data_IF_402384501779
#
_entry.id   IF_402384501779
#
_cell.length_a   1.000
_cell.length_b   1.000
_cell.length_c   1.000
_cell.angle_alpha   90.00
_cell.angle_beta   90.00
_cell.angle_gamma   90.00
#
_symmetry.space_group_name_H-M   'P 1'
#
loop_
_entity.id
_entity.type
_entity.pdbx_description
1 polymer ?
#
# COMPACT_ATOMS: atom_id res chain seq x y z
N UNK A 1 7.13 -15.72 -5.85
CA UNK A 1 6.02 -15.57 -5.75
C UNK A 1 5.48 -16.37 -4.50
N UNK A 2 5.12 -16.15 -3.41
CA UNK A 2 4.48 -17.09 -2.26
C UNK A 2 3.02 -17.56 -2.79
N UNK A 3 2.82 -18.98 -2.70
CA UNK A 3 1.70 -19.85 -3.04
C UNK A 3 -0.07 -19.01 -2.16
N UNK A 4 -0.95 -18.94 -2.57
CA UNK A 4 -1.70 -18.77 -2.06
C UNK A 4 -2.72 -19.31 -0.89
N UNK A 5 -2.32 -18.63 0.60
CA UNK A 5 -2.42 -18.70 1.43
C UNK A 5 -0.80 -18.82 2.57
N UNK A 6 -0.04 -18.38 1.98
CA UNK A 6 1.81 -18.83 2.65
C UNK A 6 2.04 -17.08 2.77
N UNK A 7 1.20 -16.09 2.40
CA UNK A 7 1.19 -14.57 2.78
C UNK A 7 2.07 -14.19 3.93
N UNK A 8 3.39 -13.98 4.02
CA UNK A 8 4.19 -13.41 5.37
C UNK A 8 3.40 -12.72 5.83
N UNK A 9 2.51 -12.98 7.21
CA UNK A 9 1.64 -12.20 8.13
C UNK A 9 2.07 -10.37 8.14
N UNK A 10 3.36 -10.22 8.32
CA UNK A 10 4.41 -9.65 8.66
C UNK A 10 3.97 -8.42 7.24
N UNK A 11 4.84 -8.69 6.62
CA UNK A 11 4.92 -8.20 5.01
C UNK A 11 3.62 -7.59 4.77
N UNK A 12 2.09 -8.72 4.89
CA UNK A 12 1.22 -8.48 4.61
C UNK A 12 -0.04 -7.11 4.87
N UNK A 13 0.43 -6.93 6.29
CA UNK A 13 -0.50 -5.87 7.00
C UNK A 13 0.43 -4.53 6.61
N UNK A 14 1.47 -4.45 6.26
CA UNK A 14 2.43 -2.93 5.79
C UNK A 14 1.47 -3.23 4.15
N UNK A 15 1.78 -4.45 3.76
CA UNK A 15 1.14 -4.22 1.74
C UNK A 15 -0.41 -3.29 2.47
N UNK A 16 -1.00 -3.61 3.14
CA UNK A 16 -2.72 -3.36 3.34
C UNK A 16 -2.83 -1.52 3.98
N UNK A 17 -1.99 -0.88 4.07
CA UNK A 17 -2.53 0.18 5.11
C UNK A 17 -3.20 -0.67 5.90
N UNK A 18 -3.11 -1.44 6.68
CA UNK A 18 -3.28 -2.03 8.14
C UNK A 18 -2.46 -1.99 9.44
N UNK A 19 -2.48 -1.68 10.41
CA UNK A 19 -2.26 -1.58 11.15
C UNK A 19 -1.02 -2.16 11.57
N UNK A 20 -0.22 -2.14 11.90
CA UNK A 20 1.58 -2.39 12.52
C UNK A 20 1.83 -1.85 13.43
N UNK A 21 2.33 -2.27 14.64
CA UNK A 21 3.03 -1.93 15.99
C UNK A 21 4.51 -2.85 15.54
N UNK A 22 5.67 -1.87 15.22
CA UNK A 22 7.08 -2.55 15.55
C UNK A 22 7.26 -2.38 16.49
N UNK A 23 7.97 -3.62 17.54
CA UNK A 23 8.50 -3.29 18.86
C UNK A 23 9.83 -3.94 18.77
N UNK A 24 10.69 -3.16 19.34
CA UNK A 24 12.47 -3.41 19.36
C UNK A 24 13.16 -2.11 18.59
N UNK A 25 14.14 -2.22 18.77
CA UNK A 25 15.11 -1.58 18.14
C UNK A 25 14.79 -1.83 16.66
N UNK A 26 15.02 -0.23 15.56
CA UNK A 26 14.92 -0.09 14.37
C UNK A 26 13.50 -0.70 13.72
N UNK A 27 12.34 -1.20 14.70
CA UNK A 27 11.09 -1.77 14.39
C UNK A 27 10.53 -0.29 13.75
N UNK A 28 9.63 -0.92 12.39
CA UNK A 28 8.79 0.19 11.92
C UNK A 28 7.18 0.14 12.75
N UNK A 29 6.73 1.23 12.54
CA UNK A 29 4.95 1.21 12.94
C UNK A 29 4.42 1.50 11.83
N UNK A 30 3.01 1.16 11.26
CA UNK A 30 2.11 1.94 10.71
C UNK A 30 1.06 1.88 11.26
N UNK A 31 0.43 3.83 11.38
CA UNK A 31 -0.88 3.45 12.01
C UNK A 31 -2.32 4.02 10.99
N UNK A 32 -2.90 3.64 9.78
CA UNK A 32 -3.83 4.05 8.75
C UNK A 32 -5.30 4.12 9.42
N UNK A 33 -5.71 5.57 8.86
CA UNK A 33 -7.54 5.47 8.81
C UNK A 33 -7.86 4.84 7.34
N UNK A 34 -9.23 4.86 7.71
CA UNK A 34 -10.09 4.84 6.40
C UNK A 34 -10.14 6.25 6.06
N UNK A 35 -9.58 7.44 6.47
CA UNK A 35 -9.89 8.90 5.85
C UNK A 35 -8.67 9.05 5.27
N UNK A 36 -8.06 8.20 4.91
CA UNK A 36 -6.50 8.16 3.89
C UNK A 36 -5.60 9.09 4.50
N UNK A 37 -5.21 8.75 6.06
CA UNK A 37 -4.50 9.57 6.84
C UNK A 37 -3.56 8.55 7.09
N UNK A 38 -2.48 8.62 7.42
CA UNK A 38 -1.74 7.58 8.16
C UNK A 38 -0.28 8.47 8.88
N UNK A 39 0.18 7.10 9.64
CA UNK A 39 1.30 7.87 10.84
C UNK A 39 2.75 6.52 10.58
N UNK A 40 3.81 6.91 10.15
CA UNK A 40 4.97 6.27 10.45
C UNK A 40 5.75 6.29 11.27
N UNK A 41 6.32 5.18 12.09
CA UNK A 41 6.98 5.57 13.12
C UNK A 41 8.09 4.37 13.18
N UNK A 42 9.13 4.83 12.92
CA UNK A 42 10.78 4.15 13.06
C UNK A 42 11.27 4.49 14.74
N UNK A 43 11.33 3.52 15.26
CA UNK A 43 12.25 2.99 16.48
C UNK A 43 13.62 3.10 16.04
N UNK A 44 14.32 4.38 16.66
CA UNK A 44 16.03 4.28 16.83
C UNK A 44 16.31 2.75 16.94
N UNK A 45 17.31 2.45 16.09
CA UNK A 45 18.18 1.26 16.33
C UNK A 45 19.25 1.18 17.19
N UNK A 46 19.49 2.17 17.93
CA UNK A 46 20.02 1.75 19.31
C UNK A 46 19.83 0.92 20.73
N UNK A 47 20.32 0.15 20.52
CA UNK A 47 19.66 -0.71 21.93
C UNK A 47 19.93 -0.32 23.14
N UNK A 48 20.98 0.47 23.35
CA UNK A 48 21.38 0.60 24.70
C UNK A 48 19.99 2.36 25.24
N UNK A 49 20.06 3.18 24.20
CA UNK A 49 18.68 3.85 24.56
C UNK A 49 17.90 3.65 24.52
N UNK A 50 16.90 2.39 23.66
CA UNK A 50 15.80 1.94 23.31
C UNK A 50 15.27 1.06 25.20
N UNK A 51 16.98 0.06 25.50
CA UNK A 51 16.39 -0.45 26.90
C UNK A 51 16.27 0.56 27.96
N UNK A 52 16.58 1.67 27.93
CA UNK A 52 17.11 2.71 28.92
C UNK A 52 15.65 3.52 29.06
N UNK A 53 15.43 3.73 27.87
CA UNK A 53 14.14 4.55 27.69
C UNK A 53 12.84 3.74 28.30
N UNK A 54 13.03 2.63 27.98
CA UNK A 54 11.87 1.11 28.63
C UNK A 54 11.84 1.30 29.90
N UNK A 55 12.97 1.28 30.43
CA UNK A 55 13.14 1.21 31.83
C UNK A 55 13.02 1.89 33.00
N UNK A 56 12.97 2.78 31.88
CA UNK A 56 12.15 4.46 32.84
C UNK A 56 10.81 4.89 32.71
N UNK A 57 10.40 4.00 31.91
CA UNK A 57 8.86 4.10 31.64
C UNK A 57 8.70 5.05 30.52
N UNK A 58 9.32 5.64 29.55
CA UNK A 58 9.43 6.57 28.50
C UNK A 58 9.58 5.92 27.25
N UNK A 59 8.82 6.44 26.31
CA UNK A 59 8.73 5.65 24.79
C UNK A 59 9.97 5.81 24.44
N UNK A 60 10.57 4.85 23.84
CA UNK A 60 11.64 4.68 22.96
C UNK A 60 12.09 5.73 21.96
N UNK A 61 13.26 6.17 21.77
CA UNK A 61 13.81 7.29 21.06
C UNK A 61 13.19 6.78 19.16
N UNK A 62 12.42 7.63 18.62
CA UNK A 62 11.83 7.28 17.47
C UNK A 62 11.73 8.54 16.50
N UNK A 63 11.37 8.12 15.13
CA UNK A 63 11.16 9.13 14.20
C UNK A 63 9.54 8.70 14.16
N UNK A 64 9.20 10.00 13.61
CA UNK A 64 7.60 9.90 13.01
C UNK A 64 7.32 11.17 11.68
N UNK A 65 6.51 10.30 10.73
CA UNK A 65 6.28 10.74 9.51
C UNK A 65 4.79 10.68 9.24
N UNK A 66 3.62 11.54 8.66
CA UNK A 66 2.52 11.42 7.92
C UNK A 66 2.58 11.83 6.58
N UNK A 67 2.47 11.05 6.01
CA UNK A 67 2.78 11.08 4.59
C UNK A 67 1.38 11.24 4.10
N UNK A 68 1.70 12.20 2.79
CA UNK A 68 0.57 13.02 2.19
C UNK A 68 -0.09 11.81 1.68
N UNK A 69 -1.85 12.13 1.61
CA UNK A 69 -2.77 11.29 0.94
C UNK A 69 -2.64 11.53 -0.64
N UNK A 70 -1.54 11.64 -0.96
CA UNK A 70 -1.63 11.36 -2.32
C UNK A 70 -0.32 10.25 -2.59
N UNK A 71 0.23 10.63 -1.72
CA UNK A 71 1.54 9.38 -1.81
C UNK A 71 0.98 8.14 -1.12
N UNK A 72 0.15 8.02 -0.20
CA UNK A 72 -0.42 6.88 -0.03
C UNK A 72 -1.86 6.24 -0.93
N UNK A 73 -2.12 7.14 -1.61
CA UNK A 73 -3.04 6.86 -2.70
C UNK A 73 -2.08 5.67 -3.95
N UNK A 74 -1.03 6.81 -4.60
CA UNK A 74 0.05 5.86 -5.38
C UNK A 74 0.95 4.52 -4.87
N UNK A 75 1.06 4.70 -3.52
CA UNK A 75 1.38 3.32 -2.65
C UNK A 75 0.47 2.13 -2.78
N UNK A 76 -1.12 3.07 -2.65
CA UNK A 76 -2.07 1.68 -3.06
C UNK A 76 -2.37 1.14 -4.12
N UNK A 77 -2.30 2.01 -5.38
CA UNK A 77 -2.24 1.83 -6.57
C UNK A 77 -1.29 0.82 -6.97
N UNK A 78 0.19 0.98 -6.55
CA UNK A 78 1.13 0.02 -6.80
C UNK A 78 1.07 -1.25 -6.25
N UNK A 79 0.81 -1.12 -4.62
CA UNK A 79 0.51 -2.92 -4.06
C UNK A 79 -0.57 -3.68 -4.93
N UNK A 80 -1.72 -2.64 -5.29
CA UNK A 80 -2.91 -3.48 -5.31
C UNK A 80 -2.93 -4.04 -6.53
N UNK A 81 -2.04 -3.48 -7.59
CA UNK A 81 -1.89 -4.05 -8.79
C UNK A 81 -1.12 -5.60 -8.87
N UNK A 82 -0.61 -5.70 -7.75
CA UNK A 82 0.60 -6.71 -7.35
C UNK A 82 -0.26 -8.09 -6.73
N UNK A 83 -1.53 -7.72 -6.59
CA UNK A 83 -2.17 -8.80 -5.86
C UNK A 83 -3.66 -9.09 -6.78
N UNK A 84 -3.62 -10.55 -6.49
CA UNK A 84 -4.82 -11.15 -7.27
C UNK A 84 -6.11 -10.78 -7.17
N UNK A 85 -6.31 -9.69 -6.38
CA UNK A 85 -7.59 -9.10 -5.52
C UNK A 85 -7.92 -7.65 -6.72
N UNK A 86 -6.75 -6.93 -7.17
CA UNK A 86 -6.95 -6.20 -7.97
C UNK A 86 -7.30 -4.76 -7.27
N UNK A 87 -6.73 -3.68 -7.60
CA UNK A 87 -7.09 -1.88 -7.66
C UNK A 87 -8.51 -2.10 -7.51
N UNK A 88 -8.99 -1.25 -6.79
CA UNK A 88 -10.65 -1.30 -6.40
C UNK A 88 -10.21 0.28 -6.44
N UNK A 89 -11.07 1.06 -7.75
CA UNK A 89 -11.36 2.50 -7.89
C UNK A 89 -12.06 3.39 -7.16
N UNK A 90 -13.40 2.52 -6.45
CA UNK A 90 -14.36 3.50 -5.51
C UNK A 90 -13.31 2.92 -4.42
N UNK A 91 -12.13 2.05 -4.07
CA UNK A 91 -11.66 2.70 -2.75
C UNK A 91 -10.62 3.21 -2.44
N UNK A 92 -10.54 3.21 -3.59
CA UNK A 92 -9.01 4.88 -4.17
C UNK A 92 -10.03 6.33 -4.00
N UNK A 93 -11.02 6.33 -4.52
CA UNK A 93 -11.76 7.37 -4.31
C UNK A 93 -12.18 8.04 -2.87
N UNK A 94 -13.03 6.88 -2.35
CA UNK A 94 -13.61 7.39 -1.11
C UNK A 94 -12.65 7.36 0.29
N UNK A 95 -11.43 6.36 0.11
CA UNK A 95 -10.07 6.68 0.66
C UNK A 95 -9.11 7.55 0.89
N UNK A 96 -8.67 7.61 -0.38
CA UNK A 96 -7.52 8.87 -0.44
C UNK A 96 -7.93 9.54 -1.37
N UNK A 97 -9.42 9.73 -2.04
CA UNK A 97 -9.70 11.79 -2.48
C UNK A 97 -9.36 11.31 -3.62
N UNK A 98 -9.11 9.96 -4.37
CA UNK A 98 -8.58 9.97 -5.85
C UNK A 98 -9.09 9.45 -6.67
N UNK A 99 -9.51 9.93 -7.82
CA UNK A 99 -10.75 9.21 -8.78
C UNK A 99 -9.77 9.23 -10.18
N UNK A 100 -8.97 7.75 -9.95
CA UNK A 100 -8.21 7.36 -10.84
C UNK A 100 -8.59 7.23 -12.48
N UNK A 101 -10.26 7.13 -12.78
CA UNK A 101 -11.21 7.08 -13.69
C UNK A 101 -11.34 8.28 -14.21
N UNK A 102 -11.09 9.48 -14.14
CA UNK A 102 -11.15 10.64 -13.96
C UNK A 102 -9.62 11.39 -14.41
N UNK A 103 -8.89 10.43 -13.52
CA UNK A 103 -7.77 11.27 -13.96
C UNK A 103 -6.73 10.51 -15.04
N UNK A 104 -7.34 8.91 -15.35
CA UNK A 104 -6.38 8.25 -15.90
C UNK A 104 -7.30 7.31 -16.82
N UNK A 105 -8.49 8.11 -17.28
CA UNK A 105 -9.44 7.01 -17.85
C UNK A 105 -9.24 6.73 -19.33
N UNK A 106 -8.80 7.21 -19.76
CA UNK A 106 -7.91 6.56 -21.21
C UNK A 106 -7.03 5.87 -21.02
N UNK A 107 -5.93 5.93 -20.21
CA UNK A 107 -4.98 5.05 -19.94
C UNK A 107 -5.45 3.45 -19.58
N UNK A 108 -6.54 3.33 -18.65
CA UNK A 108 -7.23 1.84 -18.22
C UNK A 108 -7.71 1.91 -19.63
N UNK A 109 -8.56 2.28 -20.65
CA UNK A 109 -9.57 1.41 -21.40
C UNK A 109 -8.55 1.06 -22.42
N UNK A 110 -7.44 2.11 -22.56
CA UNK A 110 -5.99 1.75 -23.47
C UNK A 110 -5.60 0.17 -22.98
N UNK A 111 -5.05 0.27 -21.97
CA UNK A 111 -4.02 -1.15 -21.39
C UNK A 111 -4.91 -2.30 -21.06
N UNK A 112 -6.52 -1.92 -20.94
CA UNK A 112 -7.83 -3.31 -20.70
C UNK A 112 -7.59 -3.73 -22.49
N UNK A 113 -7.76 -2.41 -23.68
CA UNK A 113 -8.10 -3.09 -24.94
C UNK A 113 -6.88 -3.65 -25.55
N UNK A 114 -5.93 -3.34 -24.80
CA UNK A 114 -4.35 -4.19 -24.78
C UNK A 114 -3.96 -5.26 -24.09
N UNK A 115 -5.44 -5.61 -23.50
CA UNK A 115 -4.78 -7.25 -22.42
C UNK A 115 -3.81 -6.65 -21.23
N UNK A 116 -3.46 -5.90 -20.99
CA UNK A 116 -2.51 -5.96 -20.04
C UNK A 116 -3.40 -5.76 -18.81
N UNK A 117 -5.12 -5.05 -18.73
CA UNK A 117 -5.72 -5.39 -17.32
C UNK A 117 -6.79 -5.91 -17.68
N UNK A 118 -7.69 -6.34 -17.05
CA UNK A 118 -9.02 -7.10 -16.71
C UNK A 118 -9.48 -6.66 -15.56
N UNK A 119 -11.02 -6.84 -15.70
CA UNK A 119 -11.46 -6.69 -14.54
C UNK A 119 -11.62 -7.75 -13.14
N UNK A 120 -11.45 -7.27 -11.85
CA UNK A 120 -11.46 -7.95 -11.00
C UNK A 120 -11.94 -8.88 -10.17
N UNK A 121 -13.52 -8.24 -10.74
CA UNK A 121 -14.76 -8.41 -10.56
C UNK A 121 -15.94 -8.12 -11.65
N UNK A 122 -17.06 -8.78 -11.75
CA UNK A 122 -18.08 -8.44 -12.60
C UNK A 122 -18.67 -7.03 -12.40
N UNK A 123 -18.32 -6.27 -11.46
CA UNK A 123 -18.95 -5.16 -11.36
C UNK A 123 -18.22 -3.75 -11.95
N UNK A 124 -16.78 -4.02 -12.66
CA UNK A 124 -16.53 -3.19 -13.36
C UNK A 124 -15.23 -1.78 -12.30
N UNK A 125 -15.51 -2.00 -10.83
CA UNK A 125 -15.31 -1.15 -9.74
C UNK A 125 -13.82 -1.46 -9.75
N UNK A 126 -13.27 -3.02 -10.23
CA UNK A 126 -12.15 -3.33 -9.97
C UNK A 126 -11.38 -3.90 -11.36
N UNK A 127 -10.00 -2.94 -11.11
CA UNK A 127 -9.06 -4.01 -12.26
C UNK A 127 -7.65 -4.40 -11.71
N UNK A 128 -7.16 -5.62 -12.41
CA UNK A 128 -5.65 -6.07 -12.35
C UNK A 128 -5.46 -6.67 -13.58
N UNK A 129 -4.26 -6.81 -13.35
CA UNK A 129 -3.05 -7.08 -14.47
C UNK A 129 -3.54 -8.47 -15.02
N UNK A 130 -3.44 -8.48 -16.29
CA UNK A 130 -3.43 -9.84 -17.06
C UNK A 130 -1.98 -10.75 -16.47
N UNK A 131 -2.05 -11.96 -17.44
CA UNK A 131 -0.87 -12.66 -17.14
C UNK A 131 0.35 -11.81 -17.71
N UNK A 132 0.09 -11.31 -18.83
CA UNK A 132 1.05 -10.58 -19.73
C UNK A 132 1.33 -8.85 -18.83
N UNK A 133 0.05 -8.26 -18.34
CA UNK A 133 0.18 -7.02 -17.62
C UNK A 133 1.65 -7.51 -16.45
N UNK A 134 1.29 -8.37 -15.56
CA UNK A 134 2.05 -8.80 -14.79
C UNK A 134 3.95 -8.65 -14.91
N UNK A 135 3.78 -9.04 -16.49
CA UNK A 135 5.05 -9.32 -16.55
C UNK A 135 5.62 -7.97 -16.87
N UNK A 136 4.79 -6.40 -17.32
CA UNK A 136 4.91 -5.25 -17.57
C UNK A 136 4.60 -4.40 -16.20
N UNK A 137 5.02 -4.67 -15.18
CA UNK A 137 3.94 -4.12 -13.59
C UNK A 137 4.63 -2.93 -13.36
N UNK A 138 5.75 -2.32 -13.33
CA UNK A 138 6.04 -0.94 -13.74
C UNK A 138 5.65 0.08 -14.36
N UNK A 139 5.76 -0.44 -15.60
CA UNK A 139 5.02 0.00 -16.94
C UNK A 139 3.48 0.38 -16.85
N UNK A 140 3.04 -0.56 -16.43
CA UNK A 140 1.57 -0.60 -15.72
C UNK A 140 0.99 0.47 -14.74
N UNK A 141 2.44 0.00 -13.45
CA UNK A 141 2.17 1.17 -12.71
C UNK A 141 2.40 2.67 -12.84
N UNK A 142 3.67 2.95 -13.55
CA UNK A 142 4.00 4.66 -14.19
C UNK A 142 2.88 5.19 -15.13
N UNK A 143 1.97 4.13 -16.01
CA UNK A 143 0.92 4.75 -16.74
C UNK A 143 -0.57 4.86 -15.95
N UNK A 144 -0.22 4.50 -14.60
CA UNK A 144 -1.28 4.43 -13.43
C UNK A 144 -1.33 5.73 -12.69
N UNK A 145 -0.18 6.07 -12.23
CA UNK A 145 0.73 7.27 -11.46
C UNK A 145 0.26 8.46 -12.35
#
# INVERSE_FOLDING_TARGET
MARPGSEARHTRRHWRHQDVLGLGPGAHSFSGGDDGLATRRANAPDWCAYTEALNDGRAPPHTQEHPPRAALADEYVARRLRTARGLSLKTLAARYDRDLRSERGDALDRLRAEGYLEQANGSGSAVRPTRAGRLRLDALTDALL
#
